data_IF_556235797261
#
_entry.id   IF_556235797261
#
_cell.length_a   1.000
_cell.length_b   1.000
_cell.length_c   1.000
_cell.angle_alpha   90.00
_cell.angle_beta   90.00
_cell.angle_gamma   90.00
#
_symmetry.space_group_name_H-M   'P 1'
#
loop_
_entity.id
_entity.type
_entity.pdbx_description
1 polymer ?
#
# COMPACT_ATOMS: atom_id res chain seq x y z
N UNK A 1 21.78 -12.11 8.84
CA UNK A 1 21.71 -12.72 10.32
C UNK A 1 22.97 -12.69 10.36
N UNK A 2 23.80 -13.49 10.97
CA UNK A 2 25.40 -13.98 11.70
C UNK A 2 24.60 -15.21 12.68
N UNK A 3 25.14 -16.38 12.01
CA UNK A 3 25.28 -17.87 12.04
C UNK A 3 26.37 -18.63 12.64
N UNK A 4 26.23 -19.77 13.72
CA UNK A 4 27.89 -20.05 14.43
C UNK A 4 27.56 -21.17 14.90
N UNK A 5 28.45 -21.84 14.15
CA UNK A 5 28.54 -23.23 14.40
C UNK A 5 29.60 -23.87 16.01
N UNK A 6 29.08 -23.65 16.99
CA UNK A 6 29.94 -23.67 18.38
C UNK A 6 30.74 -25.26 18.37
N UNK A 7 30.30 -26.04 17.83
CA UNK A 7 31.35 -27.08 17.94
C UNK A 7 32.51 -27.17 16.65
N UNK A 8 32.84 -26.06 16.21
CA UNK A 8 34.08 -25.29 15.30
C UNK A 8 33.05 -25.20 13.63
N UNK A 9 34.38 -25.56 12.54
CA UNK A 9 34.03 -25.14 11.53
C UNK A 9 33.18 -26.39 10.59
N UNK A 10 32.03 -25.67 10.43
CA UNK A 10 30.97 -26.49 9.16
C UNK A 10 30.66 -26.69 7.96
N UNK A 11 29.90 -27.60 7.38
CA UNK A 11 29.68 -27.25 5.93
C UNK A 11 28.07 -26.67 6.54
N UNK A 12 28.15 -25.80 5.24
CA UNK A 12 26.99 -24.86 5.52
C UNK A 12 26.00 -24.98 4.39
N UNK A 13 24.58 -25.06 4.46
CA UNK A 13 23.76 -25.26 3.44
C UNK A 13 22.96 -25.11 3.72
N UNK A 14 21.89 -23.97 2.81
CA UNK A 14 20.04 -23.63 3.40
C UNK A 14 19.34 -23.96 1.88
N UNK A 15 17.95 -24.31 2.33
CA UNK A 15 16.84 -24.43 1.12
C UNK A 15 16.35 -23.54 0.43
N UNK A 16 16.79 -22.47 0.88
CA UNK A 16 16.57 -20.96 0.22
C UNK A 16 17.54 -19.72 0.62
N UNK A 17 17.26 -18.44 0.33
CA UNK A 17 18.33 -17.37 0.76
C UNK A 17 19.57 -17.72 0.31
N UNK A 18 20.80 -16.71 0.44
CA UNK A 18 22.31 -17.21 0.32
C UNK A 18 22.93 -17.12 1.54
N UNK A 19 24.19 -17.79 1.43
CA UNK A 19 24.92 -18.28 2.69
C UNK A 19 26.31 -17.30 2.35
N UNK A 20 26.93 -16.75 2.86
CA UNK A 20 27.76 -15.83 2.47
C UNK A 20 29.61 -16.83 1.98
N UNK A 21 29.18 -18.10 2.68
CA UNK A 21 30.68 -19.32 2.71
C UNK A 21 29.60 -20.74 2.70
N UNK A 22 30.01 -21.95 2.13
CA UNK A 22 29.46 -22.98 2.19
C UNK A 22 30.24 -23.66 3.70
N UNK A 23 31.38 -22.93 4.10
CA UNK A 23 32.36 -23.95 5.09
C UNK A 23 32.48 -22.35 5.86
N UNK A 24 32.71 -23.14 7.49
CA UNK A 24 33.07 -22.07 7.97
C UNK A 24 32.67 -22.44 9.73
N UNK A 25 33.29 -21.57 10.54
CA UNK A 25 32.80 -21.41 12.01
C UNK A 25 31.28 -20.65 11.92
N UNK A 26 31.71 -19.81 11.25
CA UNK A 26 30.01 -18.54 11.54
C UNK A 26 30.13 -18.64 9.89
N UNK A 27 28.80 -17.81 9.50
CA UNK A 27 28.63 -17.46 8.27
C UNK A 27 27.49 -16.54 8.27
N UNK A 28 27.10 -15.79 7.17
CA UNK A 28 25.98 -14.25 7.22
C UNK A 28 25.24 -15.21 6.42
N UNK A 29 23.36 -15.61 6.60
CA UNK A 29 22.93 -15.78 6.01
C UNK A 29 21.86 -14.66 5.56
N UNK A 30 21.28 -14.75 4.38
CA UNK A 30 20.99 -13.44 3.66
C UNK A 30 19.32 -14.08 3.27
N UNK A 31 18.29 -13.99 3.38
CA UNK A 31 16.97 -14.37 3.47
C UNK A 31 16.29 -14.35 2.37
N UNK A 32 15.73 -14.97 1.60
CA UNK A 32 15.07 -14.77 0.36
C UNK A 32 13.73 -13.57 0.40
N UNK A 33 13.67 -12.97 -1.04
CA UNK A 33 13.00 -12.05 -0.93
C UNK A 33 10.81 -11.89 -0.59
N UNK A 34 11.36 -13.39 -0.69
CA UNK A 34 9.60 -13.82 -0.62
C UNK A 34 9.63 -14.76 0.80
N UNK A 35 7.97 -14.67 0.88
CA UNK A 35 7.44 -15.43 1.98
C UNK A 35 7.90 -16.95 2.08
N UNK A 36 8.28 -17.63 3.60
CA UNK A 36 8.44 -18.88 3.36
C UNK A 36 9.57 -19.79 4.30
N UNK A 37 9.38 -20.81 4.58
CA UNK A 37 10.12 -21.49 5.47
C UNK A 37 11.63 -22.02 4.71
N UNK A 38 12.68 -21.42 5.36
CA UNK A 38 13.57 -21.63 5.69
C UNK A 38 14.30 -22.47 6.27
N UNK A 39 15.56 -23.77 6.03
CA UNK A 39 15.89 -24.48 6.71
C UNK A 39 17.46 -24.06 6.40
N UNK A 40 18.46 -23.51 7.18
CA UNK A 40 19.62 -23.58 7.54
C UNK A 40 20.41 -25.13 7.85
N UNK A 41 21.34 -25.52 7.71
CA UNK A 41 22.23 -26.70 8.32
C UNK A 41 23.62 -26.16 8.50
N UNK A 42 23.74 -26.72 9.27
CA UNK A 42 25.63 -27.01 9.92
C UNK A 42 25.63 -28.11 10.42
N UNK A 43 26.48 -28.75 9.44
CA UNK A 43 26.59 -30.13 9.13
C UNK A 43 24.84 -31.30 9.91
N UNK A 44 25.41 -31.77 10.74
CA UNK A 44 24.13 -32.43 11.18
C UNK A 44 22.98 -31.58 11.78
N UNK A 45 23.55 -30.40 12.80
CA UNK A 45 22.69 -29.09 13.42
C UNK A 45 21.88 -28.22 11.92
N UNK A 46 20.39 -28.09 12.95
CA UNK A 46 19.20 -27.52 11.94
C UNK A 46 19.03 -26.05 12.55
N UNK A 47 18.37 -25.20 11.63
CA UNK A 47 17.47 -24.13 12.25
C UNK A 47 16.93 -23.94 11.47
N UNK A 48 15.42 -23.56 11.33
CA UNK A 48 14.63 -23.60 10.63
C UNK A 48 13.71 -21.96 11.03
N UNK A 49 13.92 -21.35 10.20
CA UNK A 49 13.15 -19.84 10.23
C UNK A 49 11.83 -19.35 9.13
N UNK A 50 11.08 -19.13 9.74
CA UNK A 50 9.73 -18.33 8.99
C UNK A 50 10.42 -16.83 8.09
N UNK A 51 10.68 -16.68 6.87
CA UNK A 51 10.54 -15.54 6.51
C UNK A 51 8.91 -14.85 6.00
N UNK A 52 8.21 -13.30 6.71
CA UNK A 52 7.65 -12.73 6.28
C UNK A 52 7.31 -11.99 5.48
N UNK A 53 6.52 -11.56 4.25
CA UNK A 53 5.98 -10.70 3.76
C UNK A 53 5.17 -9.74 3.88
N UNK A 54 5.27 -8.85 3.50
CA UNK A 54 3.55 -8.42 3.82
C UNK A 54 3.35 -8.89 2.74
N UNK A 55 1.56 -8.65 3.26
CA UNK A 55 0.56 -9.70 3.38
C UNK A 55 -0.73 -8.36 2.94
N UNK A 56 -0.52 -7.44 3.90
CA UNK A 56 -1.46 -6.11 3.75
C UNK A 56 -1.61 -5.28 3.74
N UNK A 57 -1.85 -4.02 3.51
CA UNK A 57 -1.54 -2.46 3.75
C UNK A 57 -2.52 -2.01 4.23
N UNK A 58 -2.89 -1.23 5.54
CA UNK A 58 -3.82 -0.50 6.01
C UNK A 58 -3.45 0.92 5.97
N UNK A 59 -4.17 1.63 5.94
CA UNK A 59 -4.23 3.26 5.67
C UNK A 59 -5.12 3.78 6.94
N UNK A 60 -4.15 5.24 7.71
CA UNK A 60 -5.39 5.91 8.46
C UNK A 60 -5.12 7.63 7.94
N UNK A 61 -5.87 8.22 8.07
CA UNK A 61 -5.63 9.38 7.56
C UNK A 61 -4.96 10.74 7.89
N UNK A 62 -4.05 10.95 7.52
CA UNK A 62 -3.19 11.72 8.09
C UNK A 62 -3.58 12.90 9.10
N UNK A 63 -3.17 13.03 10.34
CA UNK A 63 -3.54 14.05 11.29
C UNK A 63 -3.10 15.37 10.60
N UNK A 64 -4.90 16.07 11.38
CA UNK A 64 -4.42 17.63 11.09
C UNK A 64 -4.73 17.68 9.24
N UNK A 65 -4.75 17.20 8.55
CA UNK A 65 -5.03 17.43 6.96
C UNK A 65 -6.94 17.39 6.99
N UNK A 66 -7.23 17.92 5.91
CA UNK A 66 -8.39 18.20 5.98
C UNK A 66 -9.20 17.39 4.84
N UNK A 67 -10.51 17.14 4.71
CA UNK A 67 -11.12 16.40 3.43
C UNK A 67 -11.21 17.02 2.19
N UNK A 68 -10.43 16.90 1.23
CA UNK A 68 -10.61 17.74 -0.10
C UNK A 68 -12.06 17.97 -0.30
N UNK A 69 -12.21 18.99 -1.19
CA UNK A 69 -13.60 19.23 -1.45
C UNK A 69 -13.33 20.31 -2.35
N UNK A 70 -14.52 20.54 -3.43
CA UNK A 70 -14.84 21.65 -4.21
C UNK A 70 -16.12 22.08 -3.71
N UNK A 71 -16.58 23.25 -3.20
CA UNK A 71 -17.78 23.46 -2.72
C UNK A 71 -18.64 23.39 -3.79
N UNK A 72 -20.17 23.02 -3.18
CA UNK A 72 -21.02 22.20 -4.47
C UNK A 72 -20.90 21.57 -5.52
N UNK A 73 -19.53 20.65 -5.40
CA UNK A 73 -19.10 19.78 -6.64
C UNK A 73 -19.03 18.21 -5.73
N UNK A 74 -19.18 17.31 -6.81
CA UNK A 74 -19.49 15.60 -6.30
C UNK A 74 -17.81 15.30 -6.32
N UNK A 75 -17.23 16.18 -5.75
CA UNK A 75 -15.60 15.43 -5.60
C UNK A 75 -15.51 15.10 -4.08
N UNK A 76 -14.41 14.23 -3.50
CA UNK A 76 -13.96 14.25 -2.23
C UNK A 76 -12.49 13.57 -2.47
N UNK A 77 -11.61 13.59 -1.44
CA UNK A 77 -10.47 12.79 -0.85
C UNK A 77 -10.35 13.53 0.16
N UNK A 78 -9.10 12.65 0.52
CA UNK A 78 -8.12 12.19 1.49
C UNK A 78 -6.52 12.22 1.51
N UNK A 79 -5.94 12.56 2.52
CA UNK A 79 -4.61 12.21 2.44
C UNK A 79 -4.15 11.40 3.72
N UNK A 80 -3.30 10.21 3.05
CA UNK A 80 -3.25 8.93 4.18
C UNK A 80 -2.02 8.84 4.20
N UNK A 81 -1.68 8.00 6.01
CA UNK A 81 -0.52 7.13 6.16
C UNK A 81 -0.40 6.00 5.76
N UNK A 82 -0.09 5.02 4.89
CA UNK A 82 0.13 3.67 4.52
C UNK A 82 1.14 2.91 5.38
N UNK A 83 0.65 1.66 6.07
CA UNK A 83 1.51 0.64 6.62
C UNK A 83 1.46 -0.62 5.86
N UNK A 84 2.47 -1.35 5.90
CA UNK A 84 2.75 -2.91 5.48
C UNK A 84 2.72 -3.75 6.68
N UNK A 85 1.74 -4.86 6.72
CA UNK A 85 1.57 -5.60 7.81
C UNK A 85 2.01 -7.19 7.06
N UNK A 86 2.35 -7.53 7.83
CA UNK A 86 1.88 -7.26 9.93
C UNK A 86 2.64 -6.71 10.54
N UNK A 87 2.25 -6.52 11.82
CA UNK A 87 3.41 -5.81 12.28
C UNK A 87 4.49 -6.43 13.50
N UNK A 88 4.58 -7.81 13.04
CA UNK A 88 5.24 -8.31 13.95
C UNK A 88 6.47 -8.40 13.29
N UNK A 89 6.70 -7.57 12.21
CA UNK A 89 8.18 -7.57 11.76
C UNK A 89 8.68 -6.20 11.27
N UNK A 90 9.06 -5.25 10.68
CA UNK A 90 10.17 -4.41 10.05
C UNK A 90 10.53 -4.39 8.48
N UNK A 91 9.66 -3.87 7.92
CA UNK A 91 9.59 -3.89 6.43
C UNK A 91 10.51 -2.83 5.97
N UNK A 92 11.57 -1.88 6.49
CA UNK A 92 12.18 -0.80 6.44
C UNK A 92 12.81 -1.44 5.10
N UNK A 93 13.16 -2.02 4.79
CA UNK A 93 14.16 -2.83 3.35
C UNK A 93 13.00 -2.83 2.18
N UNK A 94 11.96 -2.93 2.42
CA UNK A 94 10.93 -3.03 1.09
C UNK A 94 10.83 -1.86 0.83
N UNK A 95 10.47 -1.74 -0.64
CA UNK A 95 9.69 -0.59 -1.36
C UNK A 95 8.40 -1.26 -1.83
N UNK A 96 7.11 -0.38 -1.99
CA UNK A 96 5.86 -0.90 -2.21
C UNK A 96 5.03 0.32 -3.32
N UNK A 97 4.51 -0.18 -4.21
CA UNK A 97 4.03 0.63 -4.97
C UNK A 97 2.23 0.02 -5.96
N UNK A 98 1.77 0.99 -5.95
CA UNK A 98 0.31 0.75 -6.77
C UNK A 98 0.44 0.57 -8.21
N UNK A 99 -0.47 0.09 -8.71
CA UNK A 99 -0.75 0.00 -9.96
C UNK A 99 -1.93 0.46 -10.59
N UNK A 100 -0.95 1.22 -11.83
CA UNK A 100 -2.72 2.29 -11.94
C UNK A 100 -3.76 1.30 -12.94
N UNK A 101 -4.75 1.83 -12.12
CA UNK A 101 -6.02 0.97 -12.54
C UNK A 101 -7.20 2.23 -13.09
N UNK A 102 -8.01 1.67 -14.22
CA UNK A 102 -9.19 2.26 -14.20
C UNK A 102 -10.35 2.15 -13.15
N UNK A 103 -11.20 3.38 -12.74
CA UNK A 103 -12.31 3.30 -11.57
C UNK A 103 -13.57 2.68 -12.43
N UNK A 104 -14.25 2.09 -11.63
CA UNK A 104 -15.27 1.84 -12.22
C UNK A 104 -16.36 2.48 -11.46
N UNK A 105 -17.27 3.53 -12.50
CA UNK A 105 -17.99 4.10 -11.92
C UNK A 105 -19.60 3.73 -12.17
N UNK A 106 -20.66 4.40 -11.51
CA UNK A 106 -22.08 4.32 -11.39
C UNK A 106 -22.30 5.52 -12.35
N UNK A 107 -22.99 4.63 -13.47
CA UNK A 107 -23.97 5.73 -14.73
C UNK A 107 -25.35 4.87 -14.25
N UNK A 108 -26.41 6.20 -14.49
CA UNK A 108 -25.99 7.37 -14.19
C UNK A 108 -25.63 8.32 -12.92
N UNK A 109 -25.09 9.35 -12.79
CA UNK A 109 -24.76 9.70 -11.74
C UNK A 109 -23.35 11.15 -11.43
N UNK A 110 -23.27 11.33 -10.46
CA UNK A 110 -21.76 12.36 -10.69
C UNK A 110 -20.37 11.78 -11.44
N UNK A 111 -20.36 10.96 -11.23
CA UNK A 111 -19.05 10.38 -11.60
C UNK A 111 -19.53 9.49 -13.31
N UNK A 112 -20.33 9.82 -14.38
CA UNK A 112 -20.62 8.30 -15.30
C UNK A 112 -19.51 9.11 -15.99
N UNK A 113 -18.98 10.25 -16.42
CA UNK A 113 -17.67 10.24 -16.94
C UNK A 113 -16.50 9.19 -16.70
N UNK A 114 -16.36 8.96 -15.44
CA UNK A 114 -15.35 8.03 -14.64
C UNK A 114 -14.13 8.87 -14.56
N UNK A 115 -14.02 9.57 -13.74
CA UNK A 115 -12.41 10.62 -13.79
C UNK A 115 -11.49 9.87 -13.87
N UNK A 116 -11.14 8.49 -13.25
CA UNK A 116 -10.26 7.65 -13.19
C UNK A 116 -9.68 6.70 -14.37
N UNK A 117 -11.08 6.89 -15.84
CA UNK A 117 -10.88 6.37 -16.81
C UNK A 117 -9.56 5.93 -17.28
N UNK A 118 -8.50 6.79 -17.34
CA UNK A 118 -7.09 6.89 -17.99
C UNK A 118 -6.66 6.45 -16.57
N UNK A 119 -7.06 6.32 -15.59
CA UNK A 119 -5.63 6.02 -14.79
C UNK A 119 -6.07 6.81 -13.81
N UNK A 120 -5.65 6.32 -12.02
CA UNK A 120 -5.49 7.16 -10.95
C UNK A 120 -4.47 7.71 -10.63
N UNK A 121 -3.07 7.59 -10.65
CA UNK A 121 -1.38 7.98 -10.71
C UNK A 121 -1.16 8.53 -11.54
N UNK A 122 -1.68 8.17 -12.88
CA UNK A 122 -1.22 9.13 -14.09
C UNK A 122 0.26 8.17 -14.80
N UNK A 123 -0.07 6.88 -14.78
CA UNK A 123 1.46 5.96 -15.00
C UNK A 123 1.11 5.80 -16.42
N UNK A 124 -0.28 5.83 -17.20
CA UNK A 124 -0.38 6.25 -18.37
C UNK A 124 -2.26 4.65 -18.38
N UNK A 125 -2.21 4.12 -17.01
CA UNK A 125 -3.05 3.30 -17.21
C UNK A 125 -2.95 1.85 -17.28
N UNK A 126 -3.90 0.94 -17.44
CA UNK A 126 -3.92 -0.13 -17.76
C UNK A 126 -3.06 -1.10 -17.38
N UNK A 127 -2.51 -0.70 -15.67
CA UNK A 127 -1.62 -1.59 -14.90
C UNK A 127 -0.18 -1.46 -14.74
N UNK A 128 -0.34 0.03 -15.62
CA UNK A 128 1.38 0.95 -15.33
C UNK A 128 1.96 0.41 -13.94
N UNK A 129 3.01 0.88 -13.42
CA UNK A 129 3.14 0.92 -11.98
C UNK A 129 3.25 2.49 -12.09
N UNK A 130 2.43 3.04 -10.51
CA UNK A 130 2.70 3.91 -10.13
C UNK A 130 3.80 3.96 -8.91
N UNK A 131 4.68 5.38 -8.94
CA UNK A 131 5.86 5.25 -8.26
C UNK A 131 5.92 4.55 -6.90
N UNK A 132 6.84 4.13 -6.47
CA UNK A 132 7.12 2.92 -5.54
C UNK A 132 7.66 3.51 -4.55
N UNK A 133 7.09 3.41 -3.41
CA UNK A 133 7.22 4.23 -1.88
C UNK A 133 8.16 3.28 -0.64
N UNK A 134 8.89 4.06 -0.19
CA UNK A 134 10.23 3.71 0.67
C UNK A 134 9.37 3.08 1.99
N UNK A 135 9.74 2.19 2.79
CA UNK A 135 9.61 1.90 4.32
C UNK A 135 10.11 3.07 4.91
N UNK A 136 9.69 2.94 6.29
CA UNK A 136 10.64 3.72 7.77
C UNK A 136 11.06 2.44 8.76
N UNK A 137 11.73 2.60 9.10
CA UNK A 137 12.54 1.94 9.90
C UNK A 137 11.21 1.65 11.85
N UNK A 138 9.71 2.12 11.34
CA UNK A 138 9.12 2.34 12.51
C UNK A 138 7.64 1.36 12.40
N UNK A 139 7.63 0.69 13.11
CA UNK A 139 6.53 -0.41 13.39
C UNK A 139 5.72 0.25 14.19
N UNK A 140 4.23 0.12 13.82
CA UNK A 140 3.18 0.78 14.95
C UNK A 140 2.06 -0.55 15.00
N UNK A 141 1.88 -0.79 16.13
CA UNK A 141 1.22 -2.13 16.96
C UNK A 141 -0.22 -1.81 15.87
N UNK A 142 -1.02 -2.74 15.87
CA UNK A 142 -2.30 -3.30 14.81
C UNK A 142 -2.27 -2.29 13.42
N UNK A 143 -0.87 -1.40 13.30
CA UNK A 143 -0.85 -0.92 11.73
C UNK A 143 0.19 -1.43 10.75
N UNK A 144 1.43 -1.86 11.68
CA UNK A 144 2.24 -2.48 10.79
C UNK A 144 3.59 -1.24 10.72
N UNK A 145 4.50 -1.99 9.46
CA UNK A 145 5.50 -0.81 9.25
C UNK A 145 5.23 0.70 8.38
N UNK A 146 5.56 1.46 8.82
CA UNK A 146 4.88 3.25 8.19
C UNK A 146 5.78 3.30 6.91
N UNK A 147 4.41 3.50 5.74
CA UNK A 147 5.95 4.34 4.79
C UNK A 147 6.29 6.00 5.03
N UNK A 148 7.56 5.85 4.34
CA UNK A 148 8.00 7.43 4.33
C UNK A 148 6.89 8.62 4.04
N UNK A 149 6.71 8.65 2.88
CA UNK A 149 5.60 9.51 2.54
C UNK A 149 4.45 8.44 2.63
N UNK A 150 3.26 9.33 2.54
CA UNK A 150 1.83 9.35 2.25
C UNK A 150 0.83 8.86 1.43
N UNK A 151 0.10 8.69 1.04
CA UNK A 151 -1.04 8.42 -0.75
C UNK A 151 -1.98 9.47 -0.46
N UNK A 152 -2.89 9.87 -1.11
CA UNK A 152 -3.94 10.58 -1.16
C UNK A 152 -4.82 10.27 -2.46
N UNK A 153 -6.18 9.71 -2.15
CA UNK A 153 -7.20 9.38 -2.61
C UNK A 153 -8.30 10.56 -2.87
N UNK A 154 -8.17 10.39 -4.17
CA UNK A 154 -9.07 11.89 -4.84
C UNK A 154 -10.42 11.50 -5.53
N UNK A 155 -11.46 11.79 -5.45
CA UNK A 155 -12.60 11.03 -6.70
C UNK A 155 -12.82 11.57 -8.10
N UNK A 156 -11.75 12.86 -7.79
CA UNK A 156 -12.19 13.46 -8.90
C UNK A 156 -13.59 14.20 -9.75
N UNK A 157 -14.01 14.58 -10.51
CA UNK A 157 -14.92 15.02 -10.95
C UNK A 157 -15.47 15.23 -12.36
N UNK A 158 -16.75 14.94 -12.56
CA UNK A 158 -17.16 15.09 -14.22
C UNK A 158 -17.82 16.38 -14.33
N UNK A 159 -17.70 17.53 -13.65
CA UNK A 159 -18.63 18.96 -13.56
C UNK A 159 -20.39 18.98 -13.93
N UNK A 160 -20.62 17.24 -13.68
CA UNK A 160 -21.99 17.56 -13.13
C UNK A 160 -22.05 18.47 -12.35
N UNK A 161 -23.82 19.00 -12.65
CA UNK A 161 -23.90 20.31 -11.38
C UNK A 161 -25.17 19.31 -10.56
N UNK A 162 -25.36 20.15 -9.11
CA UNK A 162 -26.34 19.45 -8.22
C UNK A 162 -27.52 20.06 -8.94
N UNK A 163 -28.94 19.02 -8.81
CA UNK A 163 -28.85 18.09 -7.42
C UNK A 163 -27.99 16.69 -7.96
N UNK A 164 -27.41 15.89 -6.95
CA UNK A 164 -26.90 15.00 -6.94
C UNK A 164 -27.59 13.67 -6.78
N UNK A 165 -27.44 12.79 -7.69
CA UNK A 165 -28.16 11.12 -7.32
C UNK A 165 -27.08 10.36 -6.66
N UNK A 166 -27.19 9.08 -5.67
CA UNK A 166 -26.53 8.81 -5.03
C UNK A 166 -25.71 8.02 -5.95
N UNK A 167 -24.20 7.73 -6.17
CA UNK A 167 -23.01 7.37 -7.15
C UNK A 167 -21.89 6.51 -5.98
N UNK A 168 -21.10 5.95 -6.95
CA UNK A 168 -19.89 5.31 -6.33
C UNK A 168 -18.70 5.46 -7.45
N UNK A 169 -17.69 5.69 -7.17
CA UNK A 169 -16.30 4.99 -8.21
C UNK A 169 -15.25 4.55 -7.47
N UNK A 170 -15.06 3.58 -8.23
CA UNK A 170 -14.39 2.02 -6.92
C UNK A 170 -13.07 2.07 -7.40
N UNK A 171 -11.89 1.78 -7.01
CA UNK A 171 -11.05 1.68 -7.66
C UNK A 171 -10.35 0.18 -6.89
N UNK A 172 -10.35 -0.53 -7.47
CA UNK A 172 -9.27 -2.23 -6.86
C UNK A 172 -7.74 -1.78 -7.68
N UNK A 173 -6.81 -1.70 -6.35
CA UNK A 173 -5.55 -1.22 -7.07
C UNK A 173 -4.62 -2.24 -6.51
N UNK A 174 -4.46 -3.09 -7.24
CA UNK A 174 -3.22 -4.12 -7.53
C UNK A 174 -2.21 -3.53 -6.61
N UNK A 175 -1.01 -3.95 -5.28
CA UNK A 175 0.10 -3.79 -5.02
C UNK A 175 1.33 -4.50 -5.19
N UNK A 176 2.01 -4.05 -4.99
CA UNK A 176 3.30 -5.36 -5.41
C UNK A 176 4.40 -4.69 -4.46
N UNK A 177 5.55 -5.34 -4.07
CA UNK A 177 6.23 -5.31 -2.90
C UNK A 177 7.40 -6.25 -3.74
N UNK A 178 8.92 -5.07 -3.10
CA UNK A 178 9.92 -5.89 -3.52
C UNK A 178 10.78 -5.03 -2.34
N UNK A 179 12.02 -6.51 -2.28
CA UNK A 179 13.30 -5.95 -1.08
C UNK A 179 14.59 -5.74 -1.99
N UNK A 180 14.84 -4.20 -1.63
CA UNK A 180 15.94 -3.83 -2.16
C UNK A 180 15.73 -3.95 -3.47
N UNK A 181 17.16 -4.18 -4.30
CA UNK A 181 16.49 -3.98 -6.20
C UNK A 181 16.00 -5.23 -6.39
N UNK A 182 15.40 -6.11 -5.68
CA UNK A 182 14.46 -7.64 -5.91
C UNK A 182 13.54 -7.27 -6.98
N UNK A 183 12.69 -8.57 -8.09
CA UNK A 183 11.87 -8.00 -8.62
C UNK A 183 10.54 -7.66 -7.60
N UNK A 184 9.25 -7.07 -8.11
CA UNK A 184 8.27 -6.77 -7.50
C UNK A 184 7.56 -8.14 -7.35
N UNK A 185 6.60 -8.34 -6.38
CA UNK A 185 5.62 -9.28 -6.15
C UNK A 185 4.64 -9.09 -5.61
N UNK A 186 3.59 -9.28 -6.32
CA UNK A 186 2.04 -9.31 -5.45
C UNK A 186 1.42 -9.52 -4.57
N UNK A 187 0.90 -8.70 -3.56
CA UNK A 187 0.40 -9.04 -2.17
C UNK A 187 -0.81 -8.90 -1.45
N UNK A 188 -0.86 -7.81 -2.33
CA UNK A 188 -3.02 -7.06 -2.10
C UNK A 188 -2.78 -6.24 -2.88
N UNK A 189 -4.53 -6.38 -2.58
CA UNK A 189 -5.59 -5.13 -3.81
C UNK A 189 -6.29 -4.55 -2.35
N UNK A 190 -5.72 -2.56 -2.75
CA UNK A 190 -6.35 -2.24 -2.14
C UNK A 190 -7.41 -1.83 -3.15
N UNK A 191 -8.55 -1.07 -1.67
CA UNK A 191 -9.85 -0.45 -2.23
C UNK A 191 -9.94 0.76 -1.97
N UNK A 192 -10.19 1.48 -3.08
CA UNK A 192 -9.94 2.95 -2.89
C UNK A 192 -11.89 3.26 -3.37
N UNK A 193 -12.52 3.90 -2.53
CA UNK A 193 -13.96 4.40 -2.85
C UNK A 193 -14.65 5.52 -2.33
N UNK A 194 -15.13 6.02 -3.43
CA UNK A 194 -16.20 7.54 -3.39
C UNK A 194 -17.17 6.98 -3.45
N UNK A 195 -18.11 7.73 -2.26
CA UNK A 195 -19.77 7.60 -2.64
C UNK A 195 -20.05 8.86 -2.67
N UNK A 196 -21.40 8.94 -3.09
CA UNK A 196 -22.25 10.36 -3.06
C UNK A 196 -23.67 9.43 -2.51
N UNK A 197 -23.82 9.89 -1.28
CA UNK A 197 -25.06 8.68 -0.48
C UNK A 197 -26.55 9.61 -1.21
N UNK A 198 -27.25 9.29 -0.54
CA UNK A 198 -28.91 8.90 -1.51
C UNK A 198 -29.43 10.26 -0.90
N UNK A 199 -28.77 11.22 -0.24
CA UNK A 199 -29.27 12.67 0.29
C UNK A 199 -28.65 13.63 -1.06
N UNK A 200 -27.92 12.98 -2.08
CA UNK A 200 -27.00 14.06 -2.88
C UNK A 200 -26.12 14.57 -2.10
N UNK A 201 -25.80 14.89 -1.06
CA UNK A 201 -25.27 16.04 -0.18
C UNK A 201 -23.84 15.30 0.30
N UNK A 202 -23.83 14.07 1.01
CA UNK A 202 -22.55 13.69 1.93
C UNK A 202 -21.86 12.77 0.77
N UNK A 203 -20.97 13.18 0.87
CA UNK A 203 -19.66 12.45 -0.04
C UNK A 203 -18.58 11.99 0.97
N UNK A 204 -18.17 10.63 0.91
CA UNK A 204 -17.46 9.65 1.34
C UNK A 204 -16.10 8.92 0.61
N UNK A 205 -14.73 9.27 0.94
CA UNK A 205 -13.98 8.71 0.26
C UNK A 205 -13.57 7.84 1.51
N UNK A 206 -13.03 6.66 0.83
CA UNK A 206 -12.22 5.84 1.83
C UNK A 206 -11.35 4.64 1.26
N UNK A 207 -10.22 4.93 1.77
CA UNK A 207 -8.95 3.97 1.31
C UNK A 207 -8.20 3.46 2.07
N UNK A 208 -8.35 2.16 1.70
CA UNK A 208 -7.59 0.72 3.29
C UNK A 208 -8.00 1.09 4.38
N UNK A 209 -8.63 1.42 4.83
CA UNK A 209 -9.18 1.67 6.35
C UNK A 209 -9.54 2.94 6.85
N UNK A 210 -8.62 4.22 5.64
CA UNK A 210 -9.22 5.40 5.96
C UNK A 210 -10.00 6.01 5.64
N UNK A 211 -10.93 6.99 6.26
CA UNK A 211 -11.91 7.58 5.66
C UNK A 211 -11.97 8.93 5.76
N UNK A 212 -12.87 9.99 5.14
CA UNK A 212 -12.79 11.20 4.93
C UNK A 212 -14.37 11.67 4.65
N UNK A 213 -15.21 12.01 5.18
CA UNK A 213 -16.96 12.84 5.23
C UNK A 213 -17.01 13.91 5.20
N UNK A 214 -17.73 14.45 3.91
CA UNK A 214 -17.86 15.97 3.58
C UNK A 214 -19.35 15.94 3.49
N UNK A 215 -20.17 17.36 3.24
CA UNK A 215 -20.83 18.02 2.84
C UNK A 215 -20.85 18.34 1.34
N UNK A 216 -21.52 18.08 0.79
CA UNK A 216 -21.63 19.35 -1.02
C UNK A 216 -21.36 20.75 -0.46
N UNK A 217 -22.35 20.99 0.77
CA UNK A 217 -22.72 22.40 0.76
C UNK A 217 -21.59 23.06 1.69
N UNK A 218 -20.35 22.11 2.03
CA UNK A 218 -18.69 22.64 3.08
C UNK A 218 -18.57 23.16 1.80
N UNK A 219 -17.20 24.42 2.78
CA UNK A 219 -16.53 25.38 2.34
C UNK A 219 -15.21 24.20 1.48
N UNK A 220 -14.47 24.69 0.58
CA UNK A 220 -13.76 24.35 -0.05
C UNK A 220 -12.46 23.67 0.49
N UNK A 221 -11.95 22.25 0.60
CA UNK A 221 -10.77 21.75 0.95
C UNK A 221 -10.00 21.34 0.70
N UNK A 222 -8.84 22.44 0.77
CA UNK A 222 -7.71 21.19 -0.11
C UNK A 222 -6.61 21.09 0.73
N UNK A 223 -5.74 19.84 -0.42
CA UNK A 223 -4.90 19.08 -0.30
C UNK A 223 -3.34 19.98 -1.22
N UNK A 224 -2.85 20.80 -0.34
CA UNK A 224 -1.69 21.22 -1.12
C UNK A 224 -1.00 20.59 -2.10
N UNK A 225 -0.30 19.28 -1.68
CA UNK A 225 0.54 18.19 -2.22
C UNK A 225 0.23 17.17 -1.86
N UNK A 226 0.51 16.17 -2.64
CA UNK A 226 0.40 14.58 -2.29
C UNK A 226 1.74 14.15 -2.13
N UNK A 227 1.65 13.59 -0.75
CA UNK A 227 3.12 13.16 -0.79
C UNK A 227 3.24 11.73 -1.02
N UNK A 228 3.39 11.79 -2.76
CA UNK A 228 3.87 10.55 -3.30
C UNK A 228 5.32 10.84 -3.59
#
# INVERSE_FOLDING_TARGET
MTLTHSAGSAAWTSTAGTLSAVNGISVTFTAPDTAGGVTVRANAASLTFTVLAPTALVMDREPGTVVKHTQNSADSGIQTRPYLLPDVVNFHNVQYREMDVAGTASSPGPYSCNPASGGHCRAGGGGAPCNALSMTDTVVAGLGTRAILGDCAYSGHCGTAPPFTAATLLLAIPHEYRVGSGPFHPFYTVIQLHTVAADGTTLTTFKAGATGTIQVADPTGTITACPW
#
